data_IF_509142697464
#
_entry.id   IF_509142697464
#
_cell.length_a   1.000
_cell.length_b   1.000
_cell.length_c   1.000
_cell.angle_alpha   90.00
_cell.angle_beta   90.00
_cell.angle_gamma   90.00
#
_symmetry.space_group_name_H-M   'P 1'
#
loop_
_entity.id
_entity.type
_entity.pdbx_description
1 polymer ?
#
# COMPACT_ATOMS: atom_id res chain seq x y z
N UNK A 1 -38.45 18.97 4.19
CA UNK A 1 -37.84 17.65 3.20
C UNK A 1 -37.45 18.73 2.03
N UNK A 2 -37.77 18.66 0.93
CA UNK A 2 -37.10 18.93 -0.51
C UNK A 2 -36.06 20.30 -0.34
N UNK A 3 -35.88 20.78 0.58
CA UNK A 3 -34.91 22.25 1.08
C UNK A 3 -33.87 21.27 1.66
N UNK A 4 -34.25 20.17 2.48
CA UNK A 4 -32.83 19.92 3.15
C UNK A 4 -32.16 18.57 2.32
N UNK A 5 -33.01 17.94 1.40
CA UNK A 5 -32.24 17.21 0.11
C UNK A 5 -31.63 18.18 -0.15
N UNK A 6 -32.13 19.44 -0.61
CA UNK A 6 -30.96 20.09 -1.91
C UNK A 6 -29.89 20.66 -0.80
N UNK A 7 -29.89 21.13 0.34
CA UNK A 7 -28.82 21.75 1.29
C UNK A 7 -27.77 20.27 1.77
N UNK A 8 -28.34 18.91 1.60
CA UNK A 8 -27.53 17.77 2.11
C UNK A 8 -27.17 17.68 0.46
N UNK A 9 -27.22 18.15 -0.10
CA UNK A 9 -26.91 17.12 -1.94
C UNK A 9 -25.92 18.50 -1.57
N UNK A 10 -25.88 19.77 -1.32
CA UNK A 10 -24.78 20.65 -1.89
C UNK A 10 -23.51 20.67 -1.06
N UNK A 11 -23.57 20.21 -0.22
CA UNK A 11 -22.75 19.59 1.48
C UNK A 11 -22.34 18.32 0.54
N UNK A 12 -23.30 17.55 0.31
CA UNK A 12 -21.94 16.62 -0.49
C UNK A 12 -21.18 16.55 -1.49
N UNK A 13 -21.84 17.38 -2.40
CA UNK A 13 -20.56 18.16 -3.25
C UNK A 13 -19.88 18.66 -3.52
N UNK A 14 -20.04 19.61 -2.09
CA UNK A 14 -18.55 20.07 -1.85
C UNK A 14 -17.65 19.44 -0.68
N UNK A 15 -18.39 18.40 -0.20
CA UNK A 15 -17.33 17.58 0.66
C UNK A 15 -16.85 16.53 -0.74
N UNK A 16 -17.39 15.89 -2.00
CA UNK A 16 -16.73 15.55 -2.87
C UNK A 16 -15.70 16.29 -3.63
N UNK A 17 -15.78 17.36 -4.04
CA UNK A 17 -14.81 18.29 -4.48
C UNK A 17 -13.56 18.44 -3.35
N UNK A 18 -13.97 18.71 -2.27
CA UNK A 18 -12.83 18.63 -1.46
C UNK A 18 -11.80 17.72 -1.64
N UNK A 19 -12.65 16.52 -1.60
CA UNK A 19 -12.34 15.08 -1.90
C UNK A 19 -11.17 14.82 -2.98
N UNK A 20 -11.87 15.92 -3.83
CA UNK A 20 -10.81 15.61 -5.09
C UNK A 20 -9.38 16.70 -5.09
N UNK A 21 -9.59 17.60 -4.27
CA UNK A 21 -8.57 18.98 -4.07
C UNK A 21 -6.83 18.05 -3.01
N UNK A 22 -7.84 17.35 -2.41
CA UNK A 22 -6.74 16.21 -1.39
C UNK A 22 -6.32 14.81 -2.16
N UNK A 23 -4.95 14.88 -2.65
CA UNK A 23 -4.15 13.20 -2.81
C UNK A 23 -5.43 12.28 -2.71
N UNK A 24 -5.32 11.81 -3.41
CA UNK A 24 -6.27 10.62 -3.95
C UNK A 24 -5.95 9.18 -2.81
N UNK A 25 -4.51 9.34 -1.75
CA UNK A 25 -4.59 7.91 -0.73
C UNK A 25 -5.38 7.44 0.05
N UNK A 26 -6.21 7.95 0.33
CA UNK A 26 -7.50 7.63 1.03
C UNK A 26 -8.65 6.68 0.31
N UNK A 27 -9.21 5.45 0.35
CA UNK A 27 -10.03 4.78 -0.30
C UNK A 27 -11.31 5.10 -0.43
N UNK A 28 -11.75 6.40 -0.11
CA UNK A 28 -13.25 6.68 0.18
C UNK A 28 -13.31 8.38 0.32
N UNK A 29 -14.42 8.52 -0.36
CA UNK A 29 -15.02 9.85 -0.72
C UNK A 29 -15.84 10.61 0.77
N UNK A 30 -15.50 11.21 1.04
CA UNK A 30 -16.17 12.03 2.56
C UNK A 30 -17.26 12.40 1.68
N UNK A 31 -18.00 12.69 0.90
CA UNK A 31 -19.12 12.76 0.14
C UNK A 31 -20.11 12.08 0.91
N UNK A 32 -20.14 11.06 1.02
CA UNK A 32 -20.85 9.74 1.65
C UNK A 32 -21.59 10.50 3.11
N UNK A 33 -20.40 11.08 3.91
CA UNK A 33 -21.64 11.20 5.16
C UNK A 33 -23.00 12.06 5.15
N UNK A 34 -22.72 13.18 4.14
CA UNK A 34 -24.43 13.91 3.72
C UNK A 34 -25.17 13.48 3.19
N UNK A 35 -24.85 12.37 2.07
CA UNK A 35 -25.51 11.97 1.53
C UNK A 35 -26.40 10.73 2.41
N UNK A 36 -25.63 9.81 3.20
CA UNK A 36 -26.38 9.05 3.73
C UNK A 36 -27.15 9.57 5.61
N UNK A 37 -26.92 10.73 5.36
CA UNK A 37 -27.44 11.50 6.52
C UNK A 37 -28.48 12.05 6.17
N UNK A 38 -29.00 12.37 4.25
CA UNK A 38 -29.81 12.51 4.12
C UNK A 38 -31.09 11.61 4.00
N UNK A 39 -30.55 10.25 4.07
CA UNK A 39 -31.55 8.84 4.45
C UNK A 39 -32.06 8.59 5.55
N UNK A 40 -31.51 9.65 6.31
CA UNK A 40 -32.06 9.82 8.36
C UNK A 40 -32.71 10.77 8.38
N UNK A 41 -32.42 12.17 8.17
CA UNK A 41 -32.94 13.36 7.82
C UNK A 41 -34.07 13.43 6.58
N UNK A 42 -34.22 12.97 5.49
CA UNK A 42 -35.29 13.09 4.34
C UNK A 42 -35.22 11.82 4.30
N UNK A 43 -35.65 10.48 4.63
CA UNK A 43 -35.99 8.99 4.27
C UNK A 43 -36.80 9.18 3.16
N UNK A 44 -36.86 9.62 1.97
CA UNK A 44 -37.57 9.11 0.77
C UNK A 44 -37.05 9.83 -0.47
N UNK A 45 -37.39 9.35 -1.76
CA UNK A 45 -36.96 9.74 -3.24
C UNK A 45 -36.37 11.39 -3.24
N UNK A 46 -36.21 12.32 -2.44
CA UNK A 46 -35.14 12.67 -2.55
C UNK A 46 -33.35 12.88 -2.25
N UNK A 47 -33.59 12.06 -1.34
CA UNK A 47 -32.22 11.54 -0.74
C UNK A 47 -31.80 10.52 -1.84
N UNK A 48 -32.57 10.03 -2.36
CA UNK A 48 -31.27 9.56 -3.57
C UNK A 48 -31.00 9.92 -4.67
N UNK A 49 -32.40 11.07 -5.12
CA UNK A 49 -32.10 11.99 -6.24
C UNK A 49 -30.74 12.65 -5.88
N UNK A 50 -30.07 13.09 -4.41
CA UNK A 50 -29.33 14.06 -4.03
C UNK A 50 -27.75 13.05 -3.93
N UNK A 51 -28.01 11.67 -3.94
CA UNK A 51 -26.85 10.56 -4.40
C UNK A 51 -26.67 10.51 -6.03
N UNK A 52 -27.64 10.10 -6.95
CA UNK A 52 -26.98 10.67 -7.82
C UNK A 52 -26.83 11.61 -8.59
N UNK A 53 -27.04 12.69 -8.66
CA UNK A 53 -26.39 14.25 -8.26
C UNK A 53 -25.04 14.13 -8.06
N UNK A 54 -25.04 14.09 -6.88
CA UNK A 54 -23.52 13.95 -6.11
C UNK A 54 -22.43 13.26 -6.71
N UNK A 55 -23.35 11.90 -7.21
CA UNK A 55 -21.78 10.60 -7.71
C UNK A 55 -21.86 11.55 -9.51
N UNK A 56 -22.67 11.76 -9.87
CA UNK A 56 -22.46 12.11 -11.05
C UNK A 56 -21.26 13.31 -11.29
N UNK A 57 -21.80 14.55 -10.32
CA UNK A 57 -20.50 15.19 -10.75
C UNK A 57 -19.70 14.74 -10.20
N UNK A 58 -19.41 13.76 -9.01
CA UNK A 58 -17.96 13.69 -8.59
C UNK A 58 -17.26 12.60 -9.94
N UNK A 59 -17.97 11.34 -10.56
CA UNK A 59 -17.65 10.93 -11.70
C UNK A 59 -17.06 11.66 -12.63
N UNK A 60 -17.88 12.72 -13.58
CA UNK A 60 -17.28 13.67 -14.05
C UNK A 60 -16.31 14.68 -14.25
N UNK A 61 -16.03 15.14 -12.87
CA UNK A 61 -14.95 15.91 -12.23
C UNK A 61 -13.67 14.90 -12.56
N UNK A 62 -13.89 13.30 -11.89
CA UNK A 62 -13.15 13.08 -11.90
C UNK A 62 -12.49 12.05 -13.50
N UNK A 63 -13.39 12.17 -14.62
CA UNK A 63 -13.43 11.73 -15.77
C UNK A 63 -13.09 10.12 -16.15
N UNK A 64 -14.02 9.63 -15.09
CA UNK A 64 -13.88 8.12 -15.30
C UNK A 64 -14.58 7.59 -16.87
N UNK A 65 -14.27 6.42 -16.91
CA UNK A 65 -14.59 5.70 -17.85
C UNK A 65 -16.07 5.33 -17.95
N UNK A 66 -17.38 5.83 -18.99
CA UNK A 66 -18.32 5.73 -19.05
C UNK A 66 -19.43 4.50 -17.90
N UNK A 67 -18.97 3.84 -18.61
CA UNK A 67 -19.59 2.35 -17.90
C UNK A 67 -19.06 2.25 -16.28
N UNK A 68 -17.92 2.85 -15.62
CA UNK A 68 -17.45 2.67 -14.63
C UNK A 68 -18.22 3.81 -13.59
N UNK A 69 -18.56 5.23 -14.42
CA UNK A 69 -19.00 6.06 -13.66
C UNK A 69 -20.58 5.42 -13.61
N UNK A 70 -21.42 4.74 -14.60
CA UNK A 70 -22.77 4.42 -14.77
C UNK A 70 -22.64 3.42 -13.57
N UNK A 71 -22.40 2.60 -13.43
CA UNK A 71 -21.49 1.18 -12.29
C UNK A 71 -22.12 2.17 -10.77
N UNK A 72 -20.72 3.08 -10.71
CA UNK A 72 -20.43 3.41 -9.52
C UNK A 72 -22.34 4.85 -8.98
N UNK A 73 -22.75 5.39 -9.57
CA UNK A 73 -23.38 6.32 -9.70
C UNK A 73 -25.28 5.18 -9.23
N UNK A 74 -25.05 4.21 -9.99
CA UNK A 74 -26.19 3.36 -9.86
C UNK A 74 -26.08 2.51 -8.67
N UNK A 75 -24.66 2.34 -8.31
CA UNK A 75 -24.56 1.24 -6.68
C UNK A 75 -24.38 2.35 -6.31
N UNK A 76 -24.60 3.20 -5.35
CA UNK A 76 -24.94 4.18 -4.69
C UNK A 76 -26.54 4.36 -4.62
N UNK A 77 -27.14 4.38 -5.48
CA UNK A 77 -28.89 5.17 -5.60
C UNK A 77 -28.92 3.95 -4.87
N UNK A 78 -28.80 2.84 -5.58
CA UNK A 78 -29.11 1.44 -5.06
C UNK A 78 -28.86 1.46 -3.29
N UNK A 79 -27.73 1.51 -3.01
CA UNK A 79 -27.45 1.63 -1.57
C UNK A 79 -28.23 2.61 -0.59
N UNK A 80 -28.57 3.73 -0.97
CA UNK A 80 -29.39 4.57 -0.33
C UNK A 80 -30.93 4.09 -0.61
N UNK A 81 -31.18 3.60 -1.41
CA UNK A 81 -32.85 2.85 -1.62
C UNK A 81 -32.95 1.95 -0.35
N UNK A 82 -32.06 0.93 -0.54
CA UNK A 82 -31.67 -0.12 0.52
C UNK A 82 -31.80 0.67 1.96
N UNK A 83 -30.69 1.58 1.98
CA UNK A 83 -30.73 2.15 3.45
C UNK A 83 -32.18 2.58 3.79
N UNK A 84 -32.69 3.71 3.07
CA UNK A 84 -34.04 3.89 3.46
C UNK A 84 -35.48 3.51 3.76
N UNK A 85 -35.04 2.19 2.54
CA UNK A 85 -36.28 0.69 3.00
C UNK A 85 -36.12 0.41 4.05
N UNK A 86 -34.66 0.08 4.89
CA UNK A 86 -34.39 -0.93 5.74
C UNK A 86 -34.62 -0.02 6.72
N UNK A 87 -34.50 1.72 6.86
CA UNK A 87 -34.67 2.56 7.73
C UNK A 87 -35.70 2.74 8.41
N UNK A 88 -37.27 2.65 7.37
CA UNK A 88 -38.57 2.84 7.45
C UNK A 88 -38.92 1.42 7.48
N UNK A 89 -38.64 0.44 7.14
CA UNK A 89 -39.00 -0.96 7.66
C UNK A 89 -38.82 -0.82 9.23
N UNK A 90 -37.74 -0.99 9.83
CA UNK A 90 -37.45 -0.61 11.26
C UNK A 90 -38.45 0.38 12.47
N UNK A 91 -39.03 1.29 11.68
CA UNK A 91 -39.53 2.24 12.17
C UNK A 91 -38.92 3.08 11.95
N UNK A 92 -37.65 3.65 11.71
CA UNK A 92 -36.86 4.80 11.87
C UNK A 92 -37.80 6.15 11.63
N UNK A 93 -37.70 7.32 12.38
CA UNK A 93 -38.38 8.28 11.96
C UNK A 93 -37.75 9.14 11.52
N UNK A 94 -37.83 10.01 11.03
CA UNK A 94 -37.02 11.29 10.27
C UNK A 94 -36.65 12.07 11.13
N UNK A 95 -35.14 12.33 11.28
CA UNK A 95 -35.14 13.69 12.63
C UNK A 95 -35.71 14.80 12.56
N UNK A 96 -36.15 15.53 11.58
CA UNK A 96 -37.35 16.44 11.65
C UNK A 96 -38.45 16.04 12.10
N UNK A 97 -39.11 14.93 12.74
CA UNK A 97 -39.94 14.81 12.87
C UNK A 97 -40.22 14.30 14.47
N UNK A 98 -38.80 14.61 14.67
CA UNK A 98 -38.52 14.09 16.64
C UNK A 98 -38.53 15.58 17.07
N UNK A 99 -39.57 15.82 18.10
CA UNK A 99 -39.99 16.96 18.70
C UNK A 99 -38.59 17.61 19.52
N UNK A 100 -38.38 16.64 20.16
CA UNK A 100 -36.99 17.03 21.20
C UNK A 100 -35.83 16.36 20.52
N UNK A 101 -34.94 17.07 20.24
CA UNK A 101 -34.01 16.03 19.71
C UNK A 101 -32.44 16.37 21.03
N UNK A 102 -32.21 16.61 22.08
CA UNK A 102 -31.92 16.69 23.17
C UNK A 102 -32.04 15.29 24.22
N UNK A 103 -33.38 14.63 23.89
CA UNK A 103 -33.13 13.61 24.26
C UNK A 103 -32.56 12.25 23.64
N UNK A 104 -31.27 12.22 23.70
CA UNK A 104 -30.35 11.58 23.11
C UNK A 104 -30.76 10.02 22.78
N UNK A 105 -31.54 9.59 24.68
CA UNK A 105 -32.02 8.08 24.44
C UNK A 105 -33.25 8.31 23.38
N UNK A 106 -33.90 8.50 23.38
CA UNK A 106 -35.25 8.80 22.58
C UNK A 106 -34.90 8.99 21.54
N UNK A 107 -33.59 10.07 20.97
CA UNK A 107 -33.54 9.89 19.47
C UNK A 107 -32.49 8.61 18.71
N UNK A 108 -31.92 8.06 19.76
CA UNK A 108 -30.76 6.60 19.45
C UNK A 108 -31.70 5.54 19.35
N UNK A 109 -33.10 5.46 19.63
CA UNK A 109 -34.05 4.45 20.01
C UNK A 109 -34.70 4.34 18.39
N UNK A 110 -35.42 5.58 17.89
CA UNK A 110 -36.16 5.62 17.20
C UNK A 110 -35.45 6.55 15.65
N UNK A 111 -34.25 6.93 16.11
CA UNK A 111 -33.39 7.00 14.83
C UNK A 111 -32.10 6.40 14.30
N UNK A 112 -31.17 5.92 15.72
CA UNK A 112 -29.85 5.92 15.21
C UNK A 112 -29.87 4.47 15.51
N UNK A 113 -30.63 3.33 16.16
CA UNK A 113 -30.45 1.86 15.93
C UNK A 113 -31.05 1.60 14.54
N UNK A 114 -32.18 1.76 14.37
CA UNK A 114 -32.17 2.24 12.68
C UNK A 114 -31.65 2.36 11.54
N UNK A 115 -30.83 3.54 11.90
CA UNK A 115 -30.00 3.86 11.03
C UNK A 115 -28.58 3.33 10.93
N UNK A 116 -28.28 2.70 12.23
CA UNK A 116 -26.95 1.25 12.19
C UNK A 116 -27.33 0.43 11.39
N UNK A 117 -28.32 -0.33 11.24
CA UNK A 117 -28.46 -1.63 10.84
C UNK A 117 -28.90 -0.73 9.70
N UNK A 118 -29.30 -0.12 9.16
CA UNK A 118 -29.81 0.34 7.41
C UNK A 118 -28.17 0.75 7.13
N UNK A 119 -27.20 1.28 7.48
CA UNK A 119 -26.42 1.22 7.19
C UNK A 119 -25.22 0.24 6.82
N UNK A 120 -25.42 -0.62 7.79
CA UNK A 120 -25.09 -1.92 7.66
C UNK A 120 -25.16 -3.06 6.43
N UNK A 121 -26.70 -2.75 6.46
CA UNK A 121 -27.50 -3.76 5.08
C UNK A 121 -26.93 -2.95 4.18
N UNK A 122 -26.92 -1.87 3.58
CA UNK A 122 -26.76 -1.05 2.63
C UNK A 122 -24.74 -0.80 2.69
N UNK A 123 -24.29 -0.89 3.08
CA UNK A 123 -22.71 -0.90 2.93
C UNK A 123 -22.68 -2.27 2.49
N UNK A 124 -23.06 -3.73 3.11
CA UNK A 124 -22.96 -4.98 2.80
C UNK A 124 -23.15 -5.10 0.73
N UNK A 125 -24.51 -4.49 0.98
CA UNK A 125 -24.74 -4.43 -0.37
C UNK A 125 -24.42 -4.46 -1.28
N UNK A 126 -23.74 -2.85 -1.43
CA UNK A 126 -22.32 -2.12 -1.91
C UNK A 126 -21.30 -2.89 -1.92
N UNK A 127 -20.84 -3.10 -1.27
CA UNK A 127 -19.03 -4.28 -1.43
C UNK A 127 -19.80 -5.83 -2.10
N UNK A 128 -20.81 -6.14 -2.10
CA UNK A 128 -21.08 -7.37 -3.00
C UNK A 128 -21.55 -6.98 -4.77
N UNK A 129 -21.68 -5.45 -4.81
CA UNK A 129 -22.05 -5.12 -6.07
C UNK A 129 -20.44 -4.83 -6.62
N UNK A 130 -20.02 -4.15 -5.63
CA UNK A 130 -18.82 -3.93 -6.07
C UNK A 130 -17.68 -5.05 -6.09
N UNK A 131 -17.52 -5.76 -5.49
CA UNK A 131 -16.78 -6.90 -5.60
C UNK A 131 -17.27 -8.03 -6.79
N UNK A 132 -18.94 -7.71 -7.02
CA UNK A 132 -19.14 -8.71 -8.43
C UNK A 132 -18.85 -8.15 -9.82
N UNK A 133 -18.72 -6.85 -9.59
CA UNK A 133 -18.02 -6.05 -10.93
C UNK A 133 -16.88 -6.05 -11.18
N UNK A 134 -15.95 -6.16 -9.99
CA UNK A 134 -14.43 -6.63 -10.05
C UNK A 134 -14.27 -8.01 -10.15
N UNK A 135 -15.19 -8.55 -9.83
CA UNK A 135 -14.44 -9.82 -10.17
C UNK A 135 -14.88 -10.52 -11.60
N UNK A 136 -16.21 -9.86 -12.14
CA UNK A 136 -16.07 -9.98 -13.51
C UNK A 136 -15.83 -9.87 -14.56
N UNK A 137 -14.88 -8.34 -14.11
CA UNK A 137 -13.81 -7.52 -14.90
C UNK A 137 -12.45 -8.24 -14.75
N UNK A 138 -12.09 -8.62 -14.16
CA UNK A 138 -10.39 -9.31 -13.79
C UNK A 138 -10.39 -10.97 -14.04
N UNK A 139 -11.34 -11.49 -14.34
CA UNK A 139 -11.49 -13.00 -14.29
C UNK A 139 -11.12 -13.64 -12.82
N UNK A 140 -11.34 -13.08 -12.10
CA UNK A 140 -10.34 -13.30 -10.48
C UNK A 140 -11.74 -13.86 -9.68
N UNK A 141 -11.28 -14.86 -9.07
CA UNK A 141 -12.40 -15.11 -8.09
C UNK A 141 -13.42 -14.31 -7.13
N UNK A 142 -14.54 -14.72 -7.34
CA UNK A 142 -15.46 -13.54 -5.95
C UNK A 142 -14.83 -13.79 -4.59
N UNK A 143 -14.49 -14.76 -3.92
CA UNK A 143 -13.64 -15.10 -2.72
C UNK A 143 -12.38 -14.32 -2.60
N UNK A 144 -11.38 -14.25 -3.57
CA UNK A 144 -10.31 -13.61 -3.59
C UNK A 144 -10.09 -12.03 -3.31
N UNK A 145 -10.99 -11.41 -4.79
CA UNK A 145 -11.63 -9.72 -4.51
C UNK A 145 -12.21 -9.74 -3.27
N UNK A 146 -13.43 -10.35 -2.47
CA UNK A 146 -13.69 -9.97 -1.14
C UNK A 146 -13.21 -10.10 -0.40
N UNK A 147 -11.87 -11.16 0.36
CA UNK A 147 -10.78 -10.81 0.88
C UNK A 147 -9.78 -9.76 0.91
N UNK A 148 -9.59 -9.13 -0.41
CA UNK A 148 -8.68 -8.10 -0.06
C UNK A 148 -9.31 -6.96 -0.49
N UNK A 149 -10.36 -6.64 -0.72
CA UNK A 149 -11.65 -5.64 -0.35
C UNK A 149 -12.11 -5.66 1.16
N UNK A 150 -12.42 -6.59 1.97
CA UNK A 150 -12.41 -6.76 3.23
C UNK A 150 -11.56 -6.16 4.34
N UNK A 151 -10.17 -6.28 4.14
CA UNK A 151 -9.38 -6.11 5.03
C UNK A 151 -8.93 -4.79 4.26
N UNK A 152 -9.42 -4.40 3.70
CA UNK A 152 -8.98 -2.67 3.22
C UNK A 152 -9.82 -1.41 3.70
N UNK A 153 -11.17 -2.45 4.23
CA UNK A 153 -12.24 -1.30 4.14
C UNK A 153 -13.43 -1.32 6.12
N UNK A 154 -13.43 -2.54 6.23
CA UNK A 154 -13.82 -3.21 7.06
C UNK A 154 -13.79 -2.12 8.39
N UNK A 155 -12.61 -1.86 8.80
CA UNK A 155 -12.17 -1.00 9.89
C UNK A 155 -12.88 0.10 10.16
N UNK A 156 -12.01 1.18 8.53
CA UNK A 156 -12.56 2.48 8.10
C UNK A 156 -14.19 2.56 8.08
N UNK A 157 -15.03 1.94 7.87
CA UNK A 157 -16.51 1.82 7.22
C UNK A 157 -16.94 2.12 8.56
N UNK A 158 -17.03 1.04 9.19
CA UNK A 158 -17.70 0.69 11.01
C UNK A 158 -17.49 2.12 11.69
N UNK A 159 -16.06 2.79 11.77
CA UNK A 159 -16.13 3.87 12.25
C UNK A 159 -16.70 5.00 11.57
N UNK A 160 -17.11 4.85 10.61
CA UNK A 160 -17.87 6.32 9.94
C UNK A 160 -19.30 6.77 9.85
N UNK A 161 -20.20 5.15 10.80
CA UNK A 161 -21.43 5.36 10.77
C UNK A 161 -21.71 6.27 12.02
N UNK A 162 -20.81 6.20 13.42
CA UNK A 162 -21.36 7.51 13.72
C UNK A 162 -20.87 8.45 13.66
N UNK A 163 -20.12 8.66 12.98
CA UNK A 163 -19.86 10.12 12.45
C UNK A 163 -20.53 10.37 11.45
N UNK A 164 -22.06 10.27 10.40
CA UNK A 164 -23.10 10.29 10.03
C UNK A 164 -24.12 10.59 10.37
N UNK A 165 -23.90 9.74 11.26
CA UNK A 165 -25.43 9.69 12.57
C UNK A 165 -25.27 11.10 13.25
N UNK A 166 -23.80 11.60 13.52
CA UNK A 166 -23.97 12.45 14.47
C UNK A 166 -23.91 13.65 13.19
N UNK A 167 -23.43 13.89 12.06
CA UNK A 167 -23.79 14.84 11.39
C UNK A 167 -24.75 14.86 11.41
N UNK A 168 -25.70 14.19 10.77
CA UNK A 168 -27.24 14.02 10.27
C UNK A 168 -27.96 14.84 11.70
N UNK A 169 -27.60 14.50 12.83
CA UNK A 169 -27.92 14.73 14.28
C UNK A 169 -27.59 16.28 14.22
N UNK A 170 -26.73 16.57 14.10
CA UNK A 170 -26.23 17.78 13.97
C UNK A 170 -26.71 18.90 13.20
N UNK A 171 -27.13 18.30 11.93
CA UNK A 171 -27.61 19.41 10.84
C UNK A 171 -28.91 19.30 11.32
N UNK A 172 -29.68 18.26 11.80
CA UNK A 172 -31.66 18.65 12.08
C UNK A 172 -31.45 19.22 13.68
N UNK A 173 -30.31 19.07 14.09
CA UNK A 173 -30.69 20.21 15.78
C UNK A 173 -30.22 21.88 15.57
N UNK A 174 -29.16 22.07 14.76
CA UNK A 174 -28.28 23.19 14.58
C UNK A 174 -28.35 23.88 13.21
N UNK A 175 -28.65 22.98 12.15
CA UNK A 175 -28.80 23.49 11.09
C UNK A 175 -27.43 23.19 10.54
N UNK A 176 -27.27 23.78 8.80
CA UNK A 176 -26.53 23.51 7.90
C UNK A 176 -24.93 24.15 8.20
N UNK A 177 -25.31 25.26 8.31
CA UNK A 177 -23.81 25.84 8.99
C UNK A 177 -22.98 25.07 10.60
N UNK A 178 -24.08 24.80 11.09
CA UNK A 178 -23.22 23.82 12.10
C UNK A 178 -23.12 22.61 12.10
N UNK A 179 -23.26 21.91 10.69
CA UNK A 179 -22.93 20.20 10.13
C UNK A 179 -21.47 20.89 9.17
N UNK A 180 -21.53 21.95 8.53
CA UNK A 180 -20.37 22.31 7.90
C UNK A 180 -19.16 22.28 9.08
N UNK A 181 -19.67 22.40 9.75
CA UNK A 181 -18.41 22.66 11.00
C UNK A 181 -17.62 21.22 11.16
N UNK A 182 -18.29 20.18 11.01
CA UNK A 182 -18.00 18.94 11.60
C UNK A 182 -16.69 18.38 10.00
N UNK A 183 -17.09 19.01 8.97
CA UNK A 183 -16.02 19.19 8.12
C UNK A 183 -14.10 19.10 8.54
N UNK A 184 -14.22 20.26 9.79
CA UNK A 184 -12.78 20.72 10.03
C UNK A 184 -11.98 19.41 10.54
N UNK A 185 -12.33 18.94 11.50
CA UNK A 185 -11.59 17.66 12.18
C UNK A 185 -11.40 16.70 10.87
N UNK A 186 -12.19 16.35 10.03
CA UNK A 186 -12.24 15.48 9.18
C UNK A 186 -11.03 15.77 8.26
N UNK A 187 -11.06 16.92 7.53
CA UNK A 187 -10.26 17.63 6.44
C UNK A 187 -9.09 17.95 7.32
N UNK A 188 -8.90 17.78 8.29
CA UNK A 188 -7.69 17.89 9.27
C UNK A 188 -6.63 16.87 9.32
N UNK A 189 -7.83 15.40 9.72
CA UNK A 189 -7.20 13.99 9.72
C UNK A 189 -6.78 13.67 8.75
N UNK A 190 -7.60 13.98 7.17
CA UNK A 190 -6.88 13.86 6.20
C UNK A 190 -5.70 14.11 5.72
N UNK A 191 -5.38 15.73 5.91
CA UNK A 191 -4.44 16.14 5.85
C UNK A 191 -3.03 15.29 6.25
N UNK A 192 -3.07 15.29 7.63
CA UNK A 192 -2.22 14.67 8.74
C UNK A 192 -1.85 12.99 7.85
N UNK A 193 -3.05 12.35 7.37
CA UNK A 193 -2.84 11.09 6.91
C UNK A 193 -2.25 11.30 5.44
N UNK A 194 -2.49 12.41 4.74
CA UNK A 194 -2.08 12.50 3.40
C UNK A 194 -0.37 12.95 3.76
N UNK A 195 0.16 14.04 4.45
CA UNK A 195 1.28 14.30 4.81
C UNK A 195 2.51 12.55 5.42
N UNK A 196 1.83 11.93 6.09
CA UNK A 196 2.41 11.15 6.69
C UNK A 196 2.48 9.95 5.18
N UNK A 197 1.86 10.05 3.72
CA UNK A 197 2.08 8.82 3.77
C UNK A 197 2.91 9.78 2.19
N UNK A 198 2.97 11.03 1.86
CA UNK A 198 4.50 11.73 1.77
C UNK A 198 5.55 11.41 1.87
N UNK A 199 5.40 11.75 3.45
CA UNK A 199 6.85 11.23 4.25
C UNK A 199 7.49 9.82 3.82
N UNK A 200 6.39 8.57 3.26
CA UNK A 200 6.69 7.54 3.70
C UNK A 200 7.63 7.59 2.35
N UNK A 201 6.92 8.20 1.45
CA UNK A 201 7.07 7.88 -0.42
C UNK A 201 8.35 8.59 -0.10
N UNK A 202 8.60 10.14 0.05
CA UNK A 202 9.36 10.82 0.20
C UNK A 202 10.90 9.91 0.42
N UNK A 203 10.58 8.98 1.94
CA UNK A 203 11.79 8.41 2.77
C UNK A 203 12.16 7.05 2.04
N UNK A 204 11.39 6.11 0.90
CA UNK A 204 11.60 5.41 0.05
C UNK A 204 12.04 5.49 -0.73
N UNK A 205 11.87 7.12 -1.91
CA UNK A 205 12.74 7.68 -3.06
C UNK A 205 13.96 8.13 -2.31
N UNK A 206 14.05 8.30 -1.13
CA UNK A 206 15.72 8.51 -0.58
C UNK A 206 16.68 7.65 -0.36
N UNK A 207 15.84 6.72 0.37
CA UNK A 207 16.82 5.42 0.00
C UNK A 207 16.80 4.40 -0.76
N UNK A 208 16.06 4.73 -2.06
CA UNK A 208 16.64 4.38 -3.61
C UNK A 208 17.25 5.04 -4.08
N UNK A 209 17.66 6.60 -3.79
CA UNK A 209 18.38 7.29 -4.40
C UNK A 209 19.65 6.61 -3.37
N UNK A 210 19.97 6.52 -2.27
CA UNK A 210 21.06 6.40 -1.72
C UNK A 210 22.03 4.83 -2.08
N UNK A 211 20.66 4.23 -2.02
CA UNK A 211 21.45 3.06 -2.80
C UNK A 211 21.67 3.04 -4.25
N UNK A 212 21.30 3.90 -4.96
CA UNK A 212 21.88 4.42 -6.46
C UNK A 212 22.87 5.08 -6.58
N UNK A 213 23.16 5.76 -5.38
CA UNK A 213 24.53 6.48 -5.95
C UNK A 213 26.03 5.52 -5.11
N UNK A 214 25.28 4.42 -4.29
CA UNK A 214 26.44 3.41 -3.97
C UNK A 214 26.60 2.90 -4.97
N UNK A 215 25.70 1.93 -5.85
CA UNK A 215 25.41 1.17 -6.71
C UNK A 215 26.65 1.79 -8.04
N UNK A 216 26.59 3.30 -8.03
CA UNK A 216 27.54 4.04 -8.94
C UNK A 216 28.61 4.00 -8.83
N UNK A 217 29.08 3.58 -7.81
CA UNK A 217 30.56 3.59 -7.90
C UNK A 217 31.31 2.43 -7.61
N UNK A 218 30.52 1.52 -7.96
CA UNK A 218 30.71 -0.35 -8.21
C UNK A 218 29.95 -0.72 -9.30
N UNK A 219 30.89 -0.67 -10.34
CA UNK A 219 30.22 -0.84 -11.92
C UNK A 219 29.71 -2.01 -12.60
N UNK A 220 30.10 -3.27 -11.17
CA UNK A 220 29.00 -4.38 -10.66
C UNK A 220 28.19 -4.24 -10.38
N UNK A 221 27.57 -3.58 -9.45
CA UNK A 221 26.71 -3.83 -8.72
C UNK A 221 25.02 -2.91 -9.39
N UNK A 222 25.03 -2.53 -10.52
CA UNK A 222 24.02 -1.81 -10.89
C UNK A 222 22.64 -2.67 -10.71
N UNK A 223 21.69 -2.31 -10.15
CA UNK A 223 20.88 -2.77 -9.66
C UNK A 223 20.83 -4.13 -8.98
N UNK A 224 21.61 -4.77 -8.66
CA UNK A 224 21.90 -5.48 -7.59
C UNK A 224 20.82 -5.41 -6.22
N UNK A 225 20.99 -4.40 -5.00
CA UNK A 225 20.37 -4.47 -4.67
C UNK A 225 18.63 -4.70 -4.62
N UNK A 226 18.54 -3.77 -6.14
CA UNK A 226 17.07 -4.20 -6.20
C UNK A 226 16.68 -5.50 -6.50
N UNK A 227 17.68 -6.32 -7.07
CA UNK A 227 17.31 -8.26 -7.55
C UNK A 227 17.23 -8.87 -6.01
N UNK A 228 18.64 -8.40 -5.16
CA UNK A 228 18.50 -9.24 -4.02
C UNK A 228 17.40 -8.98 -2.71
N UNK A 229 16.79 -7.72 -3.47
CA UNK A 229 15.31 -7.73 -2.69
C UNK A 229 14.14 -8.03 -3.32
N UNK A 230 14.37 -8.13 -4.44
CA UNK A 230 13.08 -9.18 -5.13
C UNK A 230 13.17 -10.40 -4.74
N UNK A 231 14.53 -10.93 -4.59
CA UNK A 231 14.58 -12.56 -4.05
C UNK A 231 14.30 -12.61 -2.69
N UNK A 232 14.99 -11.53 -1.93
CA UNK A 232 14.44 -11.66 -0.54
C UNK A 232 13.18 -11.84 -0.57
N UNK A 233 12.23 -10.94 -0.98
CA UNK A 233 11.04 -11.21 -0.87
C UNK A 233 9.83 -12.63 -1.33
N UNK A 234 10.48 -13.02 -2.57
CA UNK A 234 10.23 -14.07 -3.18
C UNK A 234 10.65 -15.43 -2.02
N UNK A 235 11.92 -15.61 -1.58
CA UNK A 235 12.12 -16.16 -0.77
C UNK A 235 11.27 -16.37 0.27
N UNK A 236 11.09 -15.15 1.32
CA UNK A 236 10.44 -14.57 2.53
C UNK A 236 8.80 -15.34 2.23
N UNK A 237 8.12 -15.35 1.37
CA UNK A 237 7.05 -15.84 0.60
C UNK A 237 7.08 -17.07 1.01
N UNK A 238 7.64 -17.80 0.04
CA UNK A 238 8.07 -19.12 -0.31
C UNK A 238 8.23 -19.80 1.07
N UNK A 239 8.95 -19.53 2.12
CA UNK A 239 8.81 -19.88 3.71
C UNK A 239 7.25 -19.80 4.37
N UNK A 240 6.98 -19.00 3.57
CA UNK A 240 5.18 -18.32 4.57
C UNK A 240 5.55 -17.57 5.73
N UNK A 241 6.14 -16.32 4.93
CA UNK A 241 5.84 -15.23 6.15
C UNK A 241 4.92 -14.12 5.59
N UNK A 242 4.41 -13.66 6.66
CA UNK A 242 3.72 -12.38 6.50
C UNK A 242 3.84 -11.70 5.64
N UNK A 243 2.96 -10.65 5.30
CA UNK A 243 3.45 -9.75 4.52
C UNK A 243 4.49 -8.63 5.13
N UNK A 244 4.19 -8.34 6.63
CA UNK A 244 4.54 -7.61 7.27
C UNK A 244 6.12 -7.82 7.24
N UNK A 245 6.83 -9.40 7.53
CA UNK A 245 7.54 -9.36 7.25
C UNK A 245 8.67 -9.99 6.16
N UNK A 246 7.51 -10.16 5.41
CA UNK A 246 8.11 -10.13 3.92
C UNK A 246 8.72 -8.41 3.71
N UNK A 247 7.88 -7.58 3.60
CA UNK A 247 8.69 -6.13 3.71
C UNK A 247 9.68 -5.73 4.40
N UNK A 248 9.72 -6.55 5.73
CA UNK A 248 10.80 -5.43 6.08
C UNK A 248 12.11 -6.67 5.99
N UNK A 249 12.23 -7.38 5.61
CA UNK A 249 13.08 -8.56 4.81
C UNK A 249 13.60 -7.45 3.89
N UNK A 250 12.51 -7.42 3.00
CA UNK A 250 12.83 -6.61 1.24
C UNK A 250 13.51 -5.29 1.68
N UNK A 251 13.46 -4.52 2.58
CA UNK A 251 13.95 -3.24 2.72
C UNK A 251 15.34 -3.08 3.26
N UNK A 252 15.79 -4.78 4.59
CA UNK A 252 17.11 -4.76 4.44
C UNK A 252 17.52 -5.23 3.76
N UNK A 253 17.08 -6.17 2.71
CA UNK A 253 18.22 -6.52 1.42
C UNK A 253 18.45 -5.68 0.66
N UNK A 254 17.37 -4.46 0.52
CA UNK A 254 18.22 -3.26 -0.25
C UNK A 254 19.27 -2.39 0.49
N UNK A 255 19.21 -2.50 1.85
CA UNK A 255 20.51 -1.91 2.15
C UNK A 255 20.95 -2.72 2.42
N UNK A 256 21.63 -4.11 2.51
CA UNK A 256 22.39 -5.01 2.93
C UNK A 256 23.60 -4.24 3.17
N UNK A 257 24.19 -4.00 1.66
CA UNK A 257 25.18 -3.24 1.08
C UNK A 257 25.57 -1.94 1.20
N UNK A 258 24.99 -1.36 2.27
CA UNK A 258 25.11 0.34 2.57
C UNK A 258 26.49 0.39 3.14
N UNK A 259 26.91 -0.51 3.86
CA UNK A 259 28.25 0.23 4.32
C UNK A 259 29.48 0.33 3.54
N UNK A 260 29.05 -0.43 2.74
CA UNK A 260 30.25 0.36 1.13
C UNK A 260 30.61 1.39 0.91
N UNK A 261 29.45 2.71 1.58
CA UNK A 261 29.38 3.78 0.87
C UNK A 261 31.01 4.65 1.88
N UNK A 262 31.44 4.17 2.44
CA UNK A 262 32.88 4.65 3.16
C UNK A 262 33.95 4.72 2.45
N UNK A 263 34.82 5.71 2.20
CA UNK A 263 35.83 5.83 1.71
C UNK A 263 36.45 4.58 0.94
N UNK A 264 36.88 4.33 2.51
CA UNK A 264 37.92 2.89 2.71
C UNK A 264 37.48 1.55 1.51
N UNK A 265 36.74 1.23 1.54
CA UNK A 265 36.20 0.79 0.30
C UNK A 265 36.45 0.67 -1.20
N UNK A 266 36.43 2.17 -1.57
CA UNK A 266 36.78 2.13 -2.85
C UNK A 266 37.89 1.83 -3.44
N UNK A 267 38.89 1.71 -3.05
CA UNK A 267 40.29 1.33 -4.19
C UNK A 267 39.87 -0.59 -4.02
N UNK A 268 39.25 -0.55 -3.42
CA UNK A 268 39.06 -2.54 -3.10
C UNK A 268 37.48 -3.03 -4.16
N UNK A 269 36.90 -2.04 -4.56
CA UNK A 269 35.95 -2.05 -4.86
C UNK A 269 35.86 -1.58 -6.57
N UNK A 270 36.42 -1.41 -7.15
CA UNK A 270 37.25 -0.92 -8.47
C UNK A 270 38.14 -1.71 -8.85
N UNK A 271 39.12 -2.37 -7.95
CA UNK A 271 40.24 -3.27 -8.16
C UNK A 271 39.71 -4.97 -9.57
N UNK A 272 40.29 -4.85 -10.53
CA UNK A 272 40.06 -5.77 -11.74
C UNK A 272 40.81 -7.10 -11.25
N UNK A 273 41.58 -7.10 -10.18
CA UNK A 273 42.59 -8.34 -9.60
C UNK A 273 41.76 -8.75 -9.02
N UNK A 274 42.39 -10.14 -8.57
CA UNK A 274 42.22 -11.08 -7.01
C UNK A 274 42.11 -10.14 -6.06
N UNK A 275 41.61 -9.72 -4.53
CA UNK A 275 42.33 -9.55 -3.20
C UNK A 275 42.94 -9.76 -2.69
N UNK A 276 43.81 -9.13 -2.23
CA UNK A 276 44.31 -9.63 -1.16
C UNK A 276 44.19 -10.26 0.08
N UNK A 277 44.36 -10.72 0.96
CA UNK A 277 43.82 -11.30 2.14
C UNK A 277 43.92 -10.00 2.90
N UNK A 278 44.53 -9.00 3.10
CA UNK A 278 44.18 -7.51 3.91
C UNK A 278 43.32 -6.79 3.05
N UNK A 279 43.12 -6.49 1.53
CA UNK A 279 41.90 -6.21 1.22
C UNK A 279 40.69 -6.97 1.50
N UNK A 280 40.88 -8.40 1.02
CA UNK A 280 40.04 -8.95 1.50
C UNK A 280 39.41 -9.07 3.31
N UNK A 281 39.97 -8.83 4.35
CA UNK A 281 39.41 -8.12 5.42
C UNK A 281 39.00 -6.69 5.79
N UNK A 282 39.37 -5.71 4.78
CA UNK A 282 38.99 -4.25 4.20
C UNK A 282 37.10 -5.03 3.71
N UNK A 283 37.19 -5.57 3.11
CA UNK A 283 35.97 -5.55 2.51
C UNK A 283 34.85 -6.92 3.81
N UNK A 284 35.20 -6.94 4.30
CA UNK A 284 34.16 -8.29 5.43
C UNK A 284 34.17 -6.87 6.48
N UNK A 285 34.34 -6.17 6.71
CA UNK A 285 34.05 -4.74 7.55
C UNK A 285 32.88 -4.22 7.28
N UNK A 286 32.20 -4.08 6.00
CA UNK A 286 31.31 -3.24 5.52
C UNK A 286 29.34 -3.80 6.11
N UNK A 287 29.34 -5.06 6.32
CA UNK A 287 28.14 -5.34 7.15
C UNK A 287 28.26 -4.40 8.33
N UNK A 288 29.02 -4.79 9.40
CA UNK A 288 29.39 -3.56 10.49
C UNK A 288 28.84 -2.60 10.56
N UNK A 289 30.00 -2.04 9.64
CA UNK A 289 30.17 -0.64 9.08
C UNK A 289 28.43 -0.02 8.40
N UNK A 290 27.72 -1.15 7.88
CA UNK A 290 25.81 -0.46 7.29
C UNK A 290 25.29 -0.71 8.54
N UNK A 291 25.71 -1.63 9.29
CA UNK A 291 24.96 -1.87 10.60
C UNK A 291 24.95 -0.63 11.70
N UNK A 292 25.93 -0.44 11.81
CA UNK A 292 26.07 0.92 12.53
C UNK A 292 25.28 1.84 11.74
N UNK A 293 25.73 2.19 10.67
CA UNK A 293 24.93 3.25 9.89
C UNK A 293 23.83 3.76 10.29
N UNK A 294 22.99 2.21 9.95
CA UNK A 294 21.30 2.64 9.91
C UNK A 294 21.06 2.38 11.09
N UNK A 295 21.88 1.95 12.50
CA UNK A 295 21.34 2.46 13.61
C UNK A 295 21.10 3.83 14.09
N UNK A 296 21.87 4.45 13.28
CA UNK A 296 21.61 6.08 13.66
C UNK A 296 19.98 6.64 13.49
N UNK A 297 19.84 5.90 12.44
CA UNK A 297 18.02 6.52 12.19
C UNK A 297 16.98 5.09 12.86
N UNK A 298 16.44 5.98 13.62
CA UNK A 298 15.09 5.22 14.13
C UNK A 298 14.19 4.17 13.67
N UNK A 299 13.85 4.65 12.52
CA UNK A 299 12.98 3.92 11.86
C UNK A 299 13.66 2.04 10.80
N UNK A 300 15.15 2.71 11.10
CA UNK A 300 15.69 1.45 10.21
C UNK A 300 16.44 0.43 11.38
N UNK A 301 16.01 0.80 12.78
CA UNK A 301 17.07 0.09 13.81
C UNK A 301 16.68 -1.40 13.79
N UNK A 302 15.62 -2.10 13.52
CA UNK A 302 14.85 -3.03 13.35
C UNK A 302 15.34 -4.09 12.33
N UNK A 303 16.60 -3.15 11.17
CA UNK A 303 17.15 -3.72 10.06
C UNK A 303 18.59 -4.13 10.68
N UNK A 304 18.83 -3.39 11.18
CA UNK A 304 20.32 -3.88 11.77
C UNK A 304 20.89 -4.97 11.78
N UNK A 305 20.09 -6.00 12.97
CA UNK A 305 20.88 -7.70 12.60
C UNK A 305 20.71 -8.06 11.40
N UNK A 306 19.66 -7.81 10.47
CA UNK A 306 19.93 -8.18 9.13
C UNK A 306 20.87 -7.86 8.26
N UNK A 307 21.41 -6.52 8.14
CA UNK A 307 22.42 -5.83 8.17
C UNK A 307 23.60 -6.01 8.36
N UNK A 308 23.67 -6.50 9.71
CA UNK A 308 25.14 -6.53 10.28
C UNK A 308 25.36 -8.59 9.90
N UNK A 309 24.51 -9.49 9.87
CA UNK A 309 24.74 -10.93 9.75
C UNK A 309 24.98 -10.80 8.19
N UNK A 310 24.16 -10.36 7.21
CA UNK A 310 24.13 -10.88 5.88
C UNK A 310 25.08 -11.84 5.06
N UNK A 311 26.36 -11.78 5.69
CA UNK A 311 27.61 -12.48 5.28
C UNK A 311 27.60 -13.85 6.14
N UNK A 312 26.88 -13.90 7.21
CA UNK A 312 26.76 -14.73 7.94
C UNK A 312 26.37 -16.18 7.58
N UNK A 313 27.73 -17.81 7.83
CA UNK A 313 27.13 -19.03 7.06
C UNK A 313 26.48 -19.84 7.91
N UNK A 314 25.47 -20.51 7.56
CA UNK A 314 24.53 -21.50 8.36
C UNK A 314 25.95 -22.63 9.56
N UNK A 315 26.89 -22.48 9.29
CA UNK A 315 27.85 -23.93 9.54
C UNK A 315 28.63 -22.85 10.69
N UNK A 316 28.67 -21.34 10.41
CA UNK A 316 29.77 -20.41 11.17
C UNK A 316 30.71 -20.09 10.84
N UNK A 317 31.05 -20.63 9.52
CA UNK A 317 32.70 -19.82 8.96
C UNK A 317 32.42 -18.56 8.09
N UNK A 318 31.00 -17.74 7.84
CA UNK A 318 30.66 -16.51 7.59
C UNK A 318 31.12 -15.38 9.16
N UNK A 319 31.53 -13.98 8.68
CA UNK A 319 31.50 -12.94 9.10
C UNK A 319 30.75 -11.96 9.12
N UNK A 320 30.03 -11.09 10.37
CA UNK A 320 31.60 -10.55 10.98
C UNK A 320 31.66 -11.69 12.01
N UNK A 321 30.52 -11.95 12.73
CA UNK A 321 30.92 -12.29 14.48
C UNK A 321 30.55 -14.31 14.40
N UNK A 322 30.61 -14.99 12.99
CA UNK A 322 30.98 -16.25 13.06
C UNK A 322 29.81 -17.08 13.67
N UNK A 323 28.35 -16.55 13.29
CA UNK A 323 27.07 -16.92 14.06
C UNK A 323 26.47 -18.20 13.25
N UNK A 324 26.00 -19.29 14.38
CA UNK A 324 26.10 -20.39 13.88
C UNK A 324 24.31 -20.77 13.84
N UNK A 325 23.94 -21.65 12.75
CA UNK A 325 22.35 -22.10 12.68
C UNK A 325 21.15 -20.66 13.08
N UNK A 326 20.53 -21.44 13.91
CA UNK A 326 19.17 -19.90 14.67
C UNK A 326 19.74 -19.03 14.65
N UNK A 327 20.74 -18.80 15.69
CA UNK A 327 21.36 -17.82 15.81
C UNK A 327 21.51 -16.40 14.62
N UNK A 328 21.75 -17.00 13.46
CA UNK A 328 21.51 -15.99 12.84
C UNK A 328 20.24 -15.33 12.33
N UNK A 329 19.80 -14.34 12.23
CA UNK A 329 18.69 -13.39 12.40
C UNK A 329 18.42 -13.78 11.05
N UNK A 330 16.85 -14.18 11.00
CA UNK A 330 15.83 -14.86 9.61
C UNK A 330 15.87 -14.65 8.32
N UNK A 331 15.93 -12.77 8.52
CA UNK A 331 16.12 -12.03 7.71
C UNK A 331 17.58 -12.10 6.89
N UNK A 332 18.91 -12.48 7.88
CA UNK A 332 19.72 -12.45 6.74
C UNK A 332 20.23 -13.56 6.76
N UNK A 333 19.28 -14.93 7.12
CA UNK A 333 20.06 -16.01 6.25
C UNK A 333 18.84 -16.01 4.82
N UNK A 334 18.08 -15.05 4.54
CA UNK A 334 17.13 -14.75 3.79
C UNK A 334 17.80 -14.32 2.36
N UNK A 335 18.70 -13.13 2.97
CA UNK A 335 19.30 -11.96 2.55
C UNK A 335 20.65 -12.74 2.13
N UNK A 336 21.19 -13.48 3.02
CA UNK A 336 22.47 -14.75 1.99
C UNK A 336 22.22 -15.48 0.90
N UNK A 337 20.59 -15.83 1.02
CA UNK A 337 20.63 -16.74 0.38
C UNK A 337 20.65 -16.14 -1.02
N UNK A 338 19.73 -14.67 -1.22
CA UNK A 338 19.17 -13.65 -2.34
C UNK A 338 20.43 -13.31 -3.07
N UNK A 339 21.62 -13.02 -2.03
CA UNK A 339 22.34 -12.19 -2.65
C UNK A 339 23.61 -13.13 -3.36
N UNK A 340 23.29 -14.78 -3.16
CA UNK A 340 24.13 -15.70 -3.42
C UNK A 340 23.27 -16.05 -5.12
N UNK A 341 21.82 -16.14 -5.17
CA UNK A 341 21.20 -15.95 -6.14
C UNK A 341 21.96 -15.31 -7.61
N UNK A 342 21.88 -14.04 -6.93
CA UNK A 342 22.13 -13.01 -7.53
C UNK A 342 23.45 -13.03 -8.35
N UNK A 343 24.28 -13.27 -7.22
CA UNK A 343 25.25 -13.45 -7.93
C UNK A 343 25.80 -14.75 -9.04
N UNK A 344 24.93 -15.54 -8.66
CA UNK A 344 25.30 -16.89 -9.52
C UNK A 344 23.80 -16.44 -11.19
N UNK A 345 22.90 -15.40 -11.37
CA UNK A 345 22.17 -15.17 -12.15
C UNK A 345 22.65 -14.11 -12.85
N UNK A 346 23.44 -13.37 -12.21
CA UNK A 346 23.84 -12.20 -12.78
C UNK A 346 25.12 -12.42 -13.56
N UNK A 347 25.29 -11.54 -14.55
CA UNK A 347 26.52 -11.85 -15.77
C UNK A 347 27.38 -11.01 -14.65
N UNK A 348 28.34 -11.58 -15.17
CA UNK A 348 30.17 -10.99 -14.90
C UNK A 348 30.99 -10.89 -15.62
N UNK A 349 31.89 -9.74 -15.56
CA UNK A 349 32.86 -10.04 -17.24
C UNK A 349 33.61 -11.52 -16.86
N UNK A 350 34.05 -12.59 -16.15
CA UNK A 350 34.48 -13.66 -15.94
C UNK A 350 33.80 -14.72 -16.02
N UNK A 351 32.27 -14.61 -15.82
CA UNK A 351 31.65 -15.86 -15.76
C UNK A 351 29.72 -15.40 -16.46
N UNK A 352 29.84 -16.41 -17.12
CA UNK A 352 28.20 -16.34 -17.98
C UNK A 352 27.25 -17.09 -16.55
N UNK A 353 26.15 -16.06 -16.73
CA UNK A 353 24.76 -16.79 -15.71
C UNK A 353 24.48 -17.73 -15.50
N UNK A 354 24.19 -18.74 -14.48
CA UNK A 354 24.10 -19.85 -14.05
C UNK A 354 22.91 -20.42 -14.42
N UNK A 355 22.44 -21.32 -15.53
CA UNK A 355 20.81 -21.87 -15.96
C UNK A 355 20.44 -22.12 -14.87
N UNK A 356 19.28 -22.36 -14.17
CA UNK A 356 18.05 -22.80 -13.18
C UNK A 356 18.75 -24.05 -12.69
N UNK A 357 18.84 -25.10 -13.57
CA UNK A 357 19.24 -26.34 -13.06
C UNK A 357 20.94 -26.22 -12.41
N UNK A 358 21.82 -24.93 -12.50
CA UNK A 358 22.61 -25.05 -11.85
C UNK A 358 22.86 -24.49 -10.68
N UNK A 359 21.85 -23.28 -10.74
CA UNK A 359 21.98 -22.83 -9.08
C UNK A 359 21.21 -23.50 -8.40
N UNK A 360 19.85 -24.16 -8.87
CA UNK A 360 19.36 -25.86 -7.99
C UNK A 360 20.49 -26.59 -7.45
N UNK A 361 21.08 -27.11 -8.07
CA UNK A 361 22.36 -27.71 -7.51
C UNK A 361 23.39 -27.57 -6.75
N UNK A 362 23.84 -26.15 -7.03
CA UNK A 362 24.23 -25.25 -6.15
C UNK A 362 23.88 -24.78 -4.68
N UNK A 363 22.68 -24.52 -4.98
CA UNK A 363 21.78 -24.30 -3.37
C UNK A 363 21.75 -26.06 -2.68
N UNK A 364 21.26 -27.20 -3.62
CA UNK A 364 21.42 -28.35 -2.15
C UNK A 364 22.91 -29.10 -2.10
N UNK A 365 24.21 -28.47 -2.60
CA UNK A 365 25.49 -28.43 -2.27
C UNK A 365 25.63 -27.92 -1.32
N UNK A 366 25.51 -26.21 -1.01
CA UNK A 366 25.55 -25.49 -0.07
C UNK A 366 24.50 -25.54 0.91
N UNK A 367 23.41 -26.87 1.23
CA UNK A 367 22.69 -27.00 2.19
C UNK A 367 23.34 -27.33 3.70
N UNK A 368 23.05 -26.82 4.17
CA UNK A 368 23.65 -26.71 5.79
C UNK A 368 25.26 -26.16 6.22
N UNK A 369 25.54 -26.00 4.83
CA UNK A 369 26.98 -25.06 5.22
C UNK A 369 26.85 -23.81 5.01
N UNK A 370 26.57 -23.12 3.67
CA UNK A 370 26.19 -21.87 3.53
C UNK A 370 24.74 -21.13 3.83
N UNK A 371 23.91 -22.22 3.63
CA UNK A 371 22.84 -21.94 3.73
C UNK A 371 21.91 -22.84 4.87
N UNK A 372 20.62 -22.21 5.19
CA UNK A 372 19.50 -22.44 6.35
C UNK A 372 19.06 -23.41 5.86
N UNK A 373 19.34 -24.87 5.95
CA UNK A 373 17.99 -26.25 5.85
C UNK A 373 16.84 -25.90 5.03
N UNK A 374 16.30 -25.67 6.18
CA UNK A 374 15.11 -25.58 6.14
C UNK A 374 13.96 -24.16 5.00
N UNK A 375 15.16 -23.15 5.19
CA UNK A 375 15.08 -22.34 3.71
C UNK A 375 15.06 -22.78 2.57
N UNK A 376 16.10 -23.86 2.40
CA UNK A 376 16.52 -24.32 1.20
C UNK A 376 15.32 -25.52 0.82
N UNK A 377 14.80 -25.90 1.69
CA UNK A 377 14.15 -27.14 1.03
C UNK A 377 12.79 -26.24 0.86
N UNK A 378 12.21 -25.32 1.83
CA UNK A 378 11.00 -25.08 1.30
C UNK A 378 10.90 -24.37 -0.02
N UNK A 379 12.06 -23.18 -0.67
CA UNK A 379 12.19 -22.46 -1.35
C UNK A 379 12.32 -23.37 -2.46
N UNK A 380 12.78 -24.57 -2.66
CA UNK A 380 13.01 -25.90 -3.94
C UNK A 380 11.69 -26.25 -3.89
N UNK A 381 10.99 -26.85 -3.13
CA UNK A 381 9.76 -27.41 -2.75
C UNK A 381 8.55 -26.14 -3.40
N UNK A 382 8.56 -25.05 -3.17
CA UNK A 382 7.57 -23.99 -3.98
C UNK A 382 7.75 -23.92 -5.03
N UNK A 383 6.05 -23.13 -5.62
CA UNK A 383 6.32 -22.66 -7.07
C UNK A 383 6.64 -21.68 -7.16
N UNK A 384 7.06 -20.90 -6.39
CA UNK A 384 7.59 -19.86 -6.40
C UNK A 384 9.55 -20.02 -7.04
N UNK A 385 9.54 -20.66 -6.66
CA UNK A 385 11.24 -21.26 -7.09
C UNK A 385 11.27 -21.29 -8.89
N UNK A 386 10.74 -20.99 -9.66
CA UNK A 386 10.95 -20.34 -10.80
C UNK A 386 10.61 -19.24 -11.86
N UNK A 387 9.88 -18.63 -9.96
CA UNK A 387 9.42 -17.14 -10.29
C UNK A 387 10.99 -16.44 -10.12
N UNK A 388 11.96 -16.62 -9.69
CA UNK A 388 13.35 -16.14 -9.26
C UNK A 388 14.11 -16.02 -10.68
N UNK A 389 13.62 -17.13 -11.65
CA UNK A 389 14.37 -16.84 -13.23
C UNK A 389 13.42 -16.40 -14.28
N UNK A 390 12.19 -15.75 -13.98
CA UNK A 390 11.34 -15.36 -15.04
C UNK A 390 12.09 -14.13 -15.23
N UNK A 391 12.13 -13.91 -16.63
CA UNK A 391 13.04 -12.19 -17.42
C UNK A 391 11.97 -11.12 -16.38
N UNK A 392 12.60 -10.41 -15.88
CA UNK A 392 11.99 -9.13 -15.24
C UNK A 392 11.23 -8.47 -15.94
N UNK A 393 9.89 -8.59 -16.27
CA UNK A 393 9.14 -7.66 -17.39
C UNK A 393 8.82 -6.50 -16.63
N UNK A 394 9.55 -5.93 -17.36
CA UNK A 394 9.33 -4.62 -17.29
C UNK A 394 9.49 -4.00 -15.65
N UNK A 395 10.32 -2.95 -15.09
CA UNK A 395 10.56 -2.27 -14.15
C UNK A 395 9.15 -2.45 -13.08
N UNK A 396 10.42 -3.61 -12.16
CA UNK A 396 9.63 -3.90 -10.95
C UNK A 396 9.35 -2.26 -10.09
N UNK A 397 7.84 -2.41 -10.56
CA UNK A 397 7.31 -1.26 -9.56
C UNK A 397 7.03 -1.94 -8.76
N UNK A 398 7.65 -0.96 -7.46
CA UNK A 398 7.01 -1.32 -6.10
C UNK A 398 5.67 -0.94 -6.37
N UNK A 399 4.93 -1.97 -5.91
CA UNK A 399 3.64 -1.79 -5.78
C UNK A 399 3.49 -1.22 -4.60
N UNK A 400 2.74 -0.16 -4.43
CA UNK A 400 2.72 1.16 -3.05
C UNK A 400 1.71 -0.06 -2.68
N UNK A 401 2.15 -0.55 -1.06
CA UNK A 401 0.76 -0.90 -0.25
C UNK A 401 -0.77 -0.39 -0.70
N UNK A 402 -1.25 -0.60 -1.30
CA UNK A 402 -2.97 -0.47 -2.06
C UNK A 402 -2.90 0.86 -2.29
N UNK A 403 -2.54 0.56 -3.73
CA UNK A 403 -3.77 1.71 -4.68
C UNK A 403 -3.85 0.27 -5.68
N UNK A 404 -5.11 -0.02 -5.66
CA UNK A 404 -5.99 -0.26 -6.95
C UNK A 404 -6.25 0.81 -7.58
N UNK A 405 -5.62 1.24 -8.93
CA UNK A 405 -6.06 2.14 -9.76
C UNK A 405 -5.89 3.73 -9.92
N UNK A 406 -4.22 3.38 -10.53
CA UNK A 406 -3.61 4.60 -11.40
C UNK A 406 -3.12 4.71 -12.53
N UNK A 407 -3.98 5.33 -13.37
CA UNK A 407 -3.46 5.23 -15.32
C UNK A 407 -2.66 6.68 -14.84
N UNK A 408 -1.21 6.96 -15.16
CA UNK A 408 0.03 7.42 -15.12
C UNK A 408 -1.37 9.13 -15.70
N UNK A 409 -1.12 10.17 -15.05
CA UNK A 409 -1.19 11.24 -15.61
C UNK A 409 -0.56 12.10 -16.22
N UNK A 410 -0.83 11.95 -17.96
CA UNK A 410 0.45 12.48 -18.54
C UNK A 410 -0.26 14.43 -18.09
N UNK A 411 0.90 14.71 -17.99
CA UNK A 411 0.67 16.66 -17.74
C UNK A 411 0.88 16.87 -19.12
N UNK A 412 0.02 17.99 -19.72
CA UNK A 412 0.64 18.91 -20.84
C UNK A 412 0.96 19.86 -20.56
N UNK A 413 2.60 19.43 -20.80
CA UNK A 413 3.66 20.64 -20.66
C UNK A 413 4.51 20.91 -22.24
N UNK A 414 3.87 20.78 -22.80
CA UNK A 414 4.87 20.80 -23.99
C UNK A 414 4.77 21.62 -25.66
N UNK A 415 4.44 22.88 -25.00
CA UNK A 415 4.96 24.06 -25.97
C UNK A 415 6.12 23.78 -26.97
N UNK A 416 6.14 23.47 -28.01
CA UNK A 416 7.07 23.27 -28.79
C UNK A 416 7.95 24.68 -29.65
N UNK A 417 8.84 24.79 -29.40
CA UNK A 417 9.33 26.15 -29.66
C UNK A 417 9.69 25.93 -31.18
N UNK A 418 8.61 26.43 -32.28
CA UNK A 418 9.53 26.17 -33.49
C UNK A 418 10.78 26.86 -33.85
N UNK A 419 11.83 26.19 -33.91
CA UNK A 419 13.25 26.99 -34.43
C UNK A 419 12.92 27.10 -36.07
N UNK A 420 12.96 27.76 -36.58
CA UNK A 420 12.81 28.88 -38.04
C UNK A 420 14.24 28.39 -38.58
N UNK A 421 14.03 27.84 -39.44
CA UNK A 421 15.26 27.68 -40.30
C UNK A 421 15.72 29.00 -41.50
N UNK A 422 16.16 29.96 -41.56
CA UNK A 422 16.37 30.52 -42.29
C UNK A 422 18.22 31.04 -42.49
N UNK A 423 18.64 30.69 -43.92
CA UNK A 423 19.70 31.08 -44.14
C UNK A 423 20.33 29.82 -44.53
#
# INVERSE_FOLDING_TARGET
MVIDALTLCALAITAELLSFLLPRAATGSIGFIPYFAAAVVVPAWPSVVSVIAVKTVGELWARRAPIKAVLNVSAHALMELVAIAVYTSLGGISLHAIGDLHDLTHVTRVAGIPALVAFAVAHVANNLIVTGAIASSSGRSVRTVLQDNHRATLGVDFLAFPLVFVFAWVYAAFGAIAAATCWVPILGLRQVQRTNLELEQTNEELLELMVKSLEARDPYTSGHSRRVQHYSTIIARAIGLRQRLVDQVGRAALLHDVGKIYEKYASVLTKQDKLTPEEWAIIQEHPADGANLIATMTKLRSMVPAVRHHHENWDGTGYPDGLKGEIIPLASRIIRFADTIDAMTTERPYRQPLTEAQVRAEVLRCRGTQFDPDIADRLLASPLWSTLFAPASGEVRLVPLAVVGRAPLRLPFGAQAKTGSHG
#
